data_IF_218118658301
#
_entry.id   IF_218118658301
#
_cell.length_a   1.000
_cell.length_b   1.000
_cell.length_c   1.000
_cell.angle_alpha   90.00
_cell.angle_beta   90.00
_cell.angle_gamma   90.00
#
_symmetry.space_group_name_H-M   'P 1'
#
loop_
_entity.id
_entity.type
_entity.pdbx_description
1 polymer ?
#
# COMPACT_ATOMS: atom_id res chain seq x y z
N UNK A 1 27.79 0.49 -50.43
CA UNK A 1 27.76 1.04 -48.58
C UNK A 1 26.66 0.78 -47.89
N UNK A 2 25.55 1.10 -48.52
CA UNK A 2 24.28 1.63 -47.91
C UNK A 2 23.36 0.41 -47.43
N UNK A 3 23.28 -1.14 -48.23
CA UNK A 3 22.83 -2.03 -48.41
C UNK A 3 23.85 -3.03 -46.71
N UNK A 4 25.11 -3.10 -46.40
CA UNK A 4 25.23 -3.17 -45.62
C UNK A 4 25.24 -2.58 -43.74
N UNK A 5 24.90 -1.14 -44.41
CA UNK A 5 23.96 -0.54 -43.20
C UNK A 5 22.61 -0.65 -42.59
N UNK A 6 22.13 -1.04 -43.83
CA UNK A 6 20.20 -1.52 -43.82
C UNK A 6 20.30 -3.00 -43.13
N UNK A 7 21.00 -4.09 -43.04
CA UNK A 7 21.31 -5.57 -42.75
C UNK A 7 21.44 -5.37 -41.55
N UNK A 8 22.46 -4.97 -40.84
CA UNK A 8 22.60 -5.17 -39.65
C UNK A 8 21.77 -4.08 -38.80
N UNK A 9 21.05 -3.24 -39.56
CA UNK A 9 20.05 -2.11 -38.81
C UNK A 9 18.60 -3.20 -38.52
N UNK A 10 18.42 -4.09 -39.30
CA UNK A 10 17.20 -5.01 -39.32
C UNK A 10 17.61 -6.39 -38.38
N UNK A 11 18.73 -6.46 -38.56
CA UNK A 11 19.14 -7.75 -37.63
C UNK A 11 19.40 -7.18 -36.35
N UNK A 12 19.92 -6.11 -36.03
CA UNK A 12 19.71 -5.64 -34.71
C UNK A 12 18.50 -5.65 -33.93
N UNK A 13 17.36 -5.03 -34.86
CA UNK A 13 15.63 -5.11 -34.53
C UNK A 13 14.77 -6.31 -34.38
N UNK A 14 15.57 -7.58 -34.93
CA UNK A 14 15.23 -8.44 -34.83
C UNK A 14 15.77 -9.22 -33.88
N UNK A 15 16.72 -9.10 -33.33
CA UNK A 15 17.21 -9.66 -31.85
C UNK A 15 16.88 -9.32 -30.91
N UNK A 16 16.53 -7.28 -30.90
CA UNK A 16 15.70 -6.83 -29.74
C UNK A 16 14.30 -7.38 -29.08
N UNK A 17 14.04 -7.19 -30.97
CA UNK A 17 12.47 -7.88 -30.55
C UNK A 17 12.36 -9.34 -30.41
N UNK A 18 13.54 -10.48 -30.80
CA UNK A 18 13.48 -11.61 -30.21
C UNK A 18 14.01 -12.08 -28.24
N UNK A 19 14.67 -10.93 -27.58
CA UNK A 19 15.00 -10.51 -26.00
C UNK A 19 13.73 -9.90 -25.75
N UNK A 20 12.69 -9.26 -26.23
CA UNK A 20 11.89 -8.78 -25.72
C UNK A 20 10.72 -10.08 -25.95
N UNK A 21 10.53 -10.49 -26.84
CA UNK A 21 9.71 -11.65 -26.47
C UNK A 21 9.91 -12.68 -25.99
N UNK A 22 10.83 -12.99 -25.73
CA UNK A 22 11.78 -13.70 -24.72
C UNK A 22 11.76 -13.40 -23.10
N UNK A 23 11.98 -12.10 -22.82
CA UNK A 23 11.60 -11.52 -21.26
C UNK A 23 10.47 -11.68 -21.16
N UNK A 24 9.43 -11.35 -22.19
CA UNK A 24 7.65 -11.38 -21.67
C UNK A 24 7.76 -13.14 -21.35
N UNK A 25 7.92 -13.96 -22.14
CA UNK A 25 7.89 -15.35 -22.07
C UNK A 25 8.23 -15.76 -20.98
N UNK A 26 9.26 -15.04 -20.15
CA UNK A 26 9.75 -15.56 -18.79
C UNK A 26 9.40 -14.81 -17.74
N UNK A 27 8.74 -13.48 -18.14
CA UNK A 27 7.60 -12.89 -16.80
C UNK A 27 6.63 -13.19 -17.05
N UNK A 28 5.90 -14.11 -18.10
CA UNK A 28 4.74 -15.12 -17.79
C UNK A 28 4.81 -15.92 -17.32
N UNK A 29 5.87 -16.89 -17.66
CA UNK A 29 6.12 -18.19 -16.83
C UNK A 29 6.26 -17.67 -15.44
N UNK A 30 7.15 -16.75 -14.96
CA UNK A 30 7.09 -16.66 -13.70
C UNK A 30 5.90 -15.85 -13.05
N UNK A 31 5.09 -15.40 -13.18
CA UNK A 31 3.52 -14.72 -12.85
C UNK A 31 2.72 -15.45 -13.56
N UNK A 32 2.75 -16.63 -14.03
CA UNK A 32 2.08 -17.82 -13.84
C UNK A 32 1.60 -18.24 -12.65
N UNK A 33 0.12 -18.62 -13.07
CA UNK A 33 -0.74 -19.50 -11.62
C UNK A 33 0.42 -19.96 -10.81
N UNK A 34 0.42 -20.97 -11.13
CA UNK A 34 1.59 -22.27 -10.46
C UNK A 34 3.08 -21.51 -9.78
N UNK A 35 3.40 -20.42 -10.14
CA UNK A 35 4.81 -19.38 -10.00
C UNK A 35 4.56 -18.11 -8.89
N UNK A 36 2.86 -17.92 -8.85
CA UNK A 36 3.23 -16.89 -7.87
C UNK A 36 3.28 -16.98 -6.61
N UNK A 37 4.47 -16.32 -6.40
CA UNK A 37 5.14 -16.36 -5.26
C UNK A 37 4.52 -15.48 -3.94
N UNK A 38 3.17 -14.99 -4.32
CA UNK A 38 2.48 -14.39 -3.11
C UNK A 38 1.89 -15.66 -2.21
N UNK A 39 1.55 -16.26 -3.26
CA UNK A 39 0.41 -18.04 -2.91
C UNK A 39 1.50 -19.19 -2.38
N UNK A 40 2.76 -19.07 -2.90
CA UNK A 40 3.51 -19.99 -2.74
C UNK A 40 4.38 -19.57 -0.79
N UNK A 41 3.99 -18.01 -0.77
CA UNK A 41 4.60 -17.19 0.36
C UNK A 41 3.33 -17.43 1.90
N UNK A 42 1.71 -17.55 1.12
CA UNK A 42 1.09 -17.74 2.08
C UNK A 42 0.58 -19.08 2.30
N UNK A 43 1.26 -19.86 1.20
CA UNK A 43 1.14 -21.45 1.66
C UNK A 43 2.14 -22.12 2.44
N UNK A 44 3.75 -21.21 2.64
CA UNK A 44 4.59 -21.54 3.56
C UNK A 44 4.14 -20.97 5.12
N UNK A 45 3.63 -19.62 5.38
CA UNK A 45 2.97 -19.14 6.20
C UNK A 45 2.21 -19.48 6.93
N UNK A 46 0.72 -20.33 6.27
CA UNK A 46 -0.26 -20.67 6.99
C UNK A 46 -0.24 -22.23 7.25
N UNK A 47 -0.77 -22.41 8.59
CA UNK A 47 -0.83 -23.15 9.23
C UNK A 47 -2.10 -24.09 9.08
N UNK A 48 -1.83 -25.46 9.75
CA UNK A 48 -3.11 -26.20 9.18
C UNK A 48 -4.43 -25.70 9.83
N UNK A 49 -3.88 -25.34 10.56
CA UNK A 49 -5.79 -24.82 11.41
C UNK A 49 -5.80 -23.19 10.64
N UNK A 50 -5.62 -23.15 9.48
CA UNK A 50 -6.12 -21.60 8.82
C UNK A 50 -5.70 -20.26 9.24
N UNK A 51 -4.94 -20.58 10.34
CA UNK A 51 -3.65 -18.79 10.93
C UNK A 51 -2.37 -18.82 10.36
N UNK A 52 -1.88 -17.61 9.84
CA UNK A 52 -0.79 -17.46 9.56
C UNK A 52 -0.18 -16.96 10.94
N UNK A 53 1.32 -17.63 11.17
CA UNK A 53 2.22 -17.27 12.62
C UNK A 53 3.33 -16.60 12.17
N UNK A 54 3.60 -15.91 12.50
CA UNK A 54 4.64 -14.67 12.41
C UNK A 54 5.29 -15.31 13.66
N UNK A 55 6.72 -15.45 13.48
CA UNK A 55 7.60 -15.81 14.64
C UNK A 55 8.72 -14.82 14.79
N UNK A 56 8.93 -13.96 15.81
CA UNK A 56 9.32 -12.61 16.10
C UNK A 56 10.18 -13.56 17.43
N UNK A 57 11.63 -13.50 16.85
CA UNK A 57 12.96 -13.68 18.05
C UNK A 57 13.13 -12.81 18.63
N UNK A 58 12.92 -13.18 20.08
CA UNK A 58 13.60 -11.75 20.89
C UNK A 58 14.52 -12.29 22.03
N UNK A 59 15.04 -13.41 21.80
CA UNK A 59 15.83 -13.79 22.25
C UNK A 59 17.35 -13.61 22.40
N UNK A 60 17.55 -13.12 21.45
CA UNK A 60 18.81 -12.10 20.37
C UNK A 60 19.09 -11.19 20.61
N UNK A 61 18.04 -9.99 21.50
CA UNK A 61 17.76 -8.87 21.60
C UNK A 61 17.66 -8.78 23.09
N UNK A 62 18.96 -7.44 23.47
CA UNK A 62 19.22 -7.38 24.96
C UNK A 62 17.31 -6.46 25.87
N UNK A 63 17.19 -5.82 24.38
CA UNK A 63 15.49 -5.13 25.09
C UNK A 63 14.72 -5.08 24.11
N UNK A 64 13.48 -5.32 23.74
CA UNK A 64 12.42 -5.46 22.82
C UNK A 64 12.06 -3.86 22.50
N UNK A 65 12.44 -2.87 23.62
CA UNK A 65 12.09 -1.45 23.59
C UNK A 65 13.25 -0.37 22.82
N UNK A 66 12.90 0.48 22.26
CA UNK A 66 13.37 1.52 21.82
C UNK A 66 14.27 2.24 22.98
N UNK A 67 15.74 2.34 23.18
CA UNK A 67 16.53 3.31 23.62
C UNK A 67 16.09 4.38 23.78
N UNK A 68 15.44 4.98 23.24
CA UNK A 68 15.09 6.87 22.93
C UNK A 68 13.53 6.74 23.51
N UNK A 69 12.82 5.74 24.06
CA UNK A 69 11.77 5.49 24.62
C UNK A 69 11.70 5.69 26.28
N UNK A 70 11.18 6.51 26.58
CA UNK A 70 11.35 6.02 28.43
C UNK A 70 9.72 5.66 28.63
N UNK A 71 8.65 5.58 27.39
CA UNK A 71 7.50 4.79 27.82
C UNK A 71 7.55 3.64 27.14
N UNK A 72 8.77 2.97 27.20
CA UNK A 72 8.92 1.74 26.80
C UNK A 72 8.09 1.56 25.27
N UNK A 73 8.16 1.92 24.33
CA UNK A 73 7.45 1.50 23.06
C UNK A 73 8.62 1.11 22.22
N UNK A 74 8.63 0.01 21.70
CA UNK A 74 9.10 -1.43 21.12
C UNK A 74 9.57 -0.47 20.50
N UNK A 75 11.16 -0.93 19.43
CA UNK A 75 11.51 -1.07 18.26
C UNK A 75 11.26 -0.77 17.37
N UNK A 76 11.66 0.50 16.57
CA UNK A 76 11.18 0.13 15.26
C UNK A 76 11.18 -1.10 14.43
N UNK A 77 12.25 -1.23 14.41
CA UNK A 77 13.08 -2.94 13.82
C UNK A 77 11.96 -3.65 13.66
N UNK A 78 11.23 -4.15 14.87
CA UNK A 78 10.21 -5.16 15.30
C UNK A 78 8.89 -4.94 14.52
N UNK A 79 8.30 -3.79 13.94
CA UNK A 79 7.48 -3.41 13.53
C UNK A 79 7.72 -3.55 12.03
N UNK A 80 8.75 -3.03 11.50
CA UNK A 80 9.60 -3.66 10.31
C UNK A 80 9.53 -4.81 9.68
N UNK A 81 9.94 -5.64 10.55
CA UNK A 81 10.01 -7.30 10.40
C UNK A 81 8.60 -7.45 10.48
N UNK A 82 7.78 -7.23 11.02
CA UNK A 82 6.11 -7.88 11.06
C UNK A 82 5.58 -7.28 9.87
N UNK A 83 5.84 -6.00 9.66
CA UNK A 83 5.53 -5.40 8.02
C UNK A 83 5.60 -6.12 7.24
N UNK A 84 6.96 -6.47 6.94
CA UNK A 84 7.34 -7.18 5.97
C UNK A 84 6.56 -8.65 6.11
N UNK A 85 6.86 -9.49 7.09
CA UNK A 85 6.65 -10.85 6.85
C UNK A 85 4.59 -10.56 6.53
N UNK A 86 4.48 -9.68 6.69
CA UNK A 86 2.72 -9.05 6.57
C UNK A 86 2.19 -9.29 5.28
N UNK A 87 3.44 -8.46 4.39
CA UNK A 87 3.33 -7.52 3.11
C UNK A 87 2.37 -8.32 2.03
N UNK A 88 2.47 -9.56 1.90
CA UNK A 88 2.13 -10.78 0.96
C UNK A 88 0.92 -10.86 1.46
N UNK A 89 0.39 -11.49 2.90
CA UNK A 89 -0.63 -11.86 2.89
C UNK A 89 -1.87 -11.65 2.67
N UNK A 90 -2.95 -12.39 2.44
CA UNK A 90 -4.31 -11.70 2.00
C UNK A 90 -4.78 -11.52 3.30
N UNK A 91 -5.31 -10.42 3.19
CA UNK A 91 -6.09 -9.92 4.45
C UNK A 91 -7.11 -10.94 5.47
N UNK A 92 -7.58 -11.57 4.69
CA UNK A 92 -8.64 -12.52 5.04
C UNK A 92 -8.29 -13.52 5.92
N UNK A 93 -6.86 -13.58 5.96
CA UNK A 93 -5.87 -14.78 6.98
C UNK A 93 -5.89 -14.42 8.00
N UNK A 94 -6.43 -14.67 9.14
CA UNK A 94 -6.09 -14.79 10.19
C UNK A 94 -4.50 -14.78 11.10
N UNK A 95 -4.12 -13.47 11.48
CA UNK A 95 -2.22 -13.44 11.87
C UNK A 95 -2.67 -14.11 12.91
N UNK A 96 -1.22 -13.87 13.78
CA UNK A 96 -0.56 -14.67 15.39
C UNK A 96 0.67 -14.11 15.15
N UNK A 97 0.88 -13.17 15.89
CA UNK A 97 2.14 -12.59 16.28
C UNK A 97 2.70 -13.65 17.32
N UNK A 98 3.60 -14.44 17.04
CA UNK A 98 4.07 -15.02 18.51
C UNK A 98 5.82 -14.90 18.59
N UNK A 99 5.79 -14.16 19.80
CA UNK A 99 7.12 -13.62 20.22
C UNK A 99 7.92 -15.04 21.12
N UNK A 100 9.10 -14.96 20.47
CA UNK A 100 10.12 -16.34 20.82
C UNK A 100 10.78 -15.17 22.16
N UNK A 101 10.84 -15.60 23.27
CA UNK A 101 11.00 -14.76 24.39
C UNK A 101 12.43 -15.82 25.50
N UNK A 102 12.63 -16.74 25.13
CA UNK A 102 13.30 -17.99 25.34
C UNK A 102 13.07 -17.83 26.88
N UNK A 103 12.04 -17.71 27.04
CA UNK A 103 11.59 -17.08 29.05
C UNK A 103 12.05 -15.86 29.59
N UNK A 104 12.95 -14.97 28.55
CA UNK A 104 13.81 -14.08 29.25
C UNK A 104 12.35 -13.11 30.23
N UNK A 105 11.11 -12.73 29.57
CA UNK A 105 10.45 -11.42 29.64
C UNK A 105 9.47 -12.26 31.21
N UNK A 106 8.94 -11.44 31.94
CA UNK A 106 8.05 -11.49 32.72
C UNK A 106 6.65 -11.29 31.91
N UNK A 107 5.74 -12.19 32.76
CA UNK A 107 4.13 -11.73 32.18
C UNK A 107 3.94 -10.58 31.94
N UNK A 108 3.93 -9.24 32.64
CA UNK A 108 3.48 -8.01 33.01
C UNK A 108 4.67 -7.44 31.60
N UNK A 109 5.65 -7.65 31.67
CA UNK A 109 6.54 -7.44 30.32
C UNK A 109 6.39 -7.68 28.71
N UNK A 110 5.39 -8.78 29.04
CA UNK A 110 4.72 -9.66 27.77
C UNK A 110 3.63 -9.03 27.38
N UNK A 111 3.03 -8.62 28.54
CA UNK A 111 1.73 -7.95 28.66
C UNK A 111 1.80 -6.38 27.75
N UNK A 112 3.15 -5.86 28.17
CA UNK A 112 3.65 -4.49 28.07
C UNK A 112 4.02 -4.36 26.22
N UNK A 113 4.53 -5.69 26.27
CA UNK A 113 4.78 -5.66 24.59
C UNK A 113 3.45 -5.89 23.75
N UNK A 114 2.23 -6.71 24.09
CA UNK A 114 1.37 -6.50 23.57
C UNK A 114 0.30 -5.53 23.42
N UNK A 115 0.53 -5.04 23.99
CA UNK A 115 -0.29 -3.46 24.46
C UNK A 115 0.66 -2.65 23.38
N UNK A 116 1.79 -2.91 23.29
CA UNK A 116 2.32 -2.08 22.50
C UNK A 116 2.52 -1.96 21.33
N UNK A 117 2.57 -3.49 20.66
CA UNK A 117 2.06 -3.43 19.05
C UNK A 117 0.53 -3.29 18.90
N UNK A 118 -0.68 -3.72 19.85
CA UNK A 118 -1.74 -3.61 19.20
C UNK A 118 -1.98 -1.48 19.48
N UNK A 119 -1.74 -1.16 20.16
CA UNK A 119 -1.79 0.25 20.09
C UNK A 119 -1.21 0.85 18.89
N UNK A 120 0.02 0.54 18.46
CA UNK A 120 0.24 0.79 17.54
C UNK A 120 -0.42 0.77 16.02
N UNK A 121 -0.32 -0.62 16.25
CA UNK A 121 -1.12 -0.78 14.53
C UNK A 121 -3.05 -0.24 14.76
N UNK A 122 -3.18 0.13 16.20
CA UNK A 122 -4.49 0.69 16.12
C UNK A 122 -4.45 2.12 15.69
N UNK A 123 -3.18 3.07 16.41
CA UNK A 123 -2.91 4.21 15.88
C UNK A 123 -2.83 4.81 14.01
N UNK A 124 -2.04 3.47 13.78
CA UNK A 124 -2.07 3.58 12.30
C UNK A 124 -3.34 3.09 11.56
N UNK A 125 -4.24 2.57 12.05
CA UNK A 125 -6.14 2.16 11.60
C UNK A 125 -6.31 3.81 11.68
N UNK A 126 -6.42 4.22 13.00
CA UNK A 126 -7.12 5.80 13.05
C UNK A 126 -6.67 6.84 12.09
N UNK A 127 -5.14 6.78 11.99
CA UNK A 127 -4.45 8.10 11.45
C UNK A 127 -5.26 7.34 9.96
N UNK A 128 -4.94 6.32 9.58
CA UNK A 128 -5.61 6.25 7.73
C UNK A 128 -6.77 5.52 7.55
N UNK A 129 -7.73 5.83 8.57
CA UNK A 129 -9.26 6.26 8.38
C UNK A 129 -9.75 8.11 8.72
N UNK A 130 -8.59 8.78 9.45
CA UNK A 130 -9.10 10.25 9.43
C UNK A 130 -8.20 10.57 7.65
N UNK A 131 -7.35 10.37 7.53
CA UNK A 131 -6.98 10.60 6.25
C UNK A 131 -7.51 10.18 5.04
N UNK A 132 -8.19 8.93 4.68
CA UNK A 132 -9.34 8.82 3.97
C UNK A 132 -10.64 9.52 4.05
N UNK A 133 -10.70 9.98 5.24
CA UNK A 133 -12.31 11.04 4.95
C UNK A 133 -11.49 12.53 4.76
N UNK A 134 -10.38 12.78 5.18
CA UNK A 134 -9.96 14.22 4.74
C UNK A 134 -9.69 14.18 2.96
N UNK A 135 -9.31 13.15 2.52
CA UNK A 135 -9.31 12.62 0.85
C UNK A 135 -10.22 12.64 -0.17
N UNK A 136 -11.34 12.54 0.63
CA UNK A 136 -12.99 12.29 0.37
C UNK A 136 -13.32 13.87 0.00
N UNK A 137 -13.27 14.48 1.20
CA UNK A 137 -13.44 15.53 2.02
C UNK A 137 -12.89 16.27 0.53
N UNK A 138 -11.15 16.33 0.42
CA UNK A 138 -11.09 17.59 -0.44
C UNK A 138 -11.23 16.96 -1.85
N UNK A 139 -12.07 15.59 -2.33
CA UNK A 139 -12.50 15.36 -3.36
C UNK A 139 -13.87 15.70 -3.97
N UNK A 140 -14.50 16.21 -2.58
CA UNK A 140 -15.82 16.96 -2.66
C UNK A 140 -15.98 18.53 -2.64
N UNK A 141 -14.80 18.80 -2.21
CA UNK A 141 -14.79 20.83 -2.31
C UNK A 141 -13.95 20.45 -3.85
N UNK A 142 -12.88 19.65 -4.17
CA UNK A 142 -12.44 19.63 -5.87
C UNK A 142 -13.78 20.12 -6.81
N UNK A 143 -14.51 18.58 -6.74
CA UNK A 143 -15.71 18.39 -7.56
C UNK A 143 -16.64 19.81 -7.74
N UNK A 144 -16.91 20.07 -6.45
CA UNK A 144 -17.72 21.66 -5.79
C UNK A 144 -17.14 23.03 -6.53
N UNK A 145 -16.02 22.97 -6.24
CA UNK A 145 -15.26 24.42 -7.36
C UNK A 145 -15.14 23.94 -8.69
N UNK A 146 -14.82 22.77 -9.00
CA UNK A 146 -14.70 22.52 -10.88
C UNK A 146 -16.50 22.82 -11.35
N UNK A 147 -17.30 22.31 -10.39
CA UNK A 147 -18.31 22.33 -10.95
C UNK A 147 -19.03 23.98 -10.94
N UNK A 148 -18.91 24.78 -9.69
CA UNK A 148 -18.87 25.85 -9.81
C UNK A 148 -18.07 26.69 -10.98
N UNK A 149 -16.94 26.87 -11.21
CA UNK A 149 -15.97 27.36 -11.98
C UNK A 149 -16.73 26.60 -13.67
N UNK A 150 -17.18 25.81 -14.16
CA UNK A 150 -17.63 25.31 -15.13
C UNK A 150 -19.14 25.62 -15.30
N UNK A 151 -20.07 26.21 -14.40
CA UNK A 151 -21.25 27.02 -14.66
C UNK A 151 -20.97 27.92 -14.44
N UNK A 152 -20.26 29.13 -14.23
CA UNK A 152 -19.54 30.21 -14.24
C UNK A 152 -19.06 30.01 -15.79
N UNK A 153 -18.16 29.66 -16.46
CA UNK A 153 -17.83 29.73 -17.59
C UNK A 153 -19.09 29.68 -19.20
N UNK A 154 -20.12 28.94 -18.26
CA UNK A 154 -21.08 28.08 -19.62
C UNK A 154 -21.95 29.54 -19.21
N UNK A 155 -22.65 29.93 -18.38
CA UNK A 155 -22.87 31.20 -17.75
C UNK A 155 -22.15 32.82 -18.36
N UNK A 156 -21.08 32.62 -18.71
CA UNK A 156 -20.65 34.04 -19.01
C UNK A 156 -20.75 34.25 -20.76
N UNK A 157 -20.51 32.17 -21.02
CA UNK A 157 -20.87 32.18 -22.54
C UNK A 157 -21.52 32.48 -22.99
N UNK A 158 -23.06 31.99 -22.36
CA UNK A 158 -24.66 32.73 -22.75
C UNK A 158 -24.98 33.94 -22.76
N UNK A 159 -24.20 34.48 -21.59
CA UNK A 159 -25.25 36.10 -20.98
C UNK A 159 -24.18 37.04 -21.70
N UNK A 160 -22.76 36.81 -21.93
CA UNK A 160 -21.78 38.22 -22.40
C UNK A 160 -21.06 37.50 -23.04
N UNK A 161 -21.38 36.69 -24.10
CA UNK A 161 -20.49 36.28 -25.64
C UNK A 161 -19.03 36.07 -24.50
N UNK A 162 -18.50 35.38 -23.85
CA UNK A 162 -17.28 35.47 -23.18
C UNK A 162 -16.49 34.72 -24.18
N UNK A 163 -16.49 34.53 -25.36
CA UNK A 163 -16.02 33.44 -26.51
C UNK A 163 -15.03 34.81 -27.25
N UNK A 164 -15.92 36.36 -26.98
CA UNK A 164 -15.36 37.06 -27.54
C UNK A 164 -13.57 37.45 -26.65
N UNK A 165 -13.45 37.11 -25.14
CA UNK A 165 -12.70 37.04 -24.12
C UNK A 165 -12.09 35.57 -24.31
N UNK A 166 -11.19 35.09 -24.96
CA UNK A 166 -10.96 33.87 -25.48
C UNK A 166 -10.02 33.47 -24.42
N UNK A 167 -9.27 34.42 -24.41
CA UNK A 167 -7.75 33.93 -22.84
C UNK A 167 -8.77 33.39 -21.53
N UNK A 168 -9.58 34.44 -21.20
CA UNK A 168 -10.13 34.07 -19.72
C UNK A 168 -11.26 32.81 -19.84
N UNK A 169 -11.75 32.74 -21.34
CA UNK A 169 -13.19 31.75 -21.26
C UNK A 169 -11.77 30.05 -21.20
N UNK A 170 -10.97 30.65 -21.59
CA UNK A 170 -9.66 29.28 -21.62
C UNK A 170 -9.15 28.59 -19.96
N UNK A 171 -8.79 30.09 -19.47
CA UNK A 171 -8.11 29.60 -17.77
C UNK A 171 -9.26 28.88 -17.30
N UNK A 172 -10.89 28.96 -17.17
CA UNK A 172 -12.30 28.84 -16.49
C UNK A 172 -12.09 27.31 -17.10
N UNK A 173 -12.14 27.44 -18.00
CA UNK A 173 -12.43 26.07 -18.49
C UNK A 173 -10.78 24.97 -18.31
N UNK A 174 -9.90 25.26 -18.31
CA UNK A 174 -8.42 24.61 -17.53
C UNK A 174 -8.90 24.58 -16.10
N UNK A 175 -8.98 25.63 -15.24
CA UNK A 175 -9.34 25.26 -13.80
C UNK A 175 -10.11 24.11 -13.49
N UNK A 176 -11.70 24.35 -14.23
CA UNK A 176 -12.59 23.59 -14.07
C UNK A 176 -12.26 21.84 -14.61
N UNK A 177 -11.67 21.47 -15.54
CA UNK A 177 -11.11 20.23 -15.84
C UNK A 177 -10.15 19.87 -14.70
N UNK A 178 -9.33 20.39 -14.35
CA UNK A 178 -8.19 20.05 -13.82
C UNK A 178 -8.84 20.02 -11.77
N UNK A 179 -9.54 20.60 -11.21
CA UNK A 179 -10.55 19.96 -10.61
C UNK A 179 -11.23 19.13 -10.13
N UNK A 180 -12.34 19.37 -11.96
CA UNK A 180 -13.02 18.01 -11.77
C UNK A 180 -12.09 16.89 -12.02
N UNK A 181 -11.24 16.40 -13.05
CA UNK A 181 -10.26 15.51 -12.83
C UNK A 181 -9.82 15.43 -10.83
N UNK A 182 -9.32 16.19 -10.57
CA UNK A 182 -8.50 15.56 -9.27
C UNK A 182 -10.04 14.93 -8.42
N UNK A 183 -10.86 15.47 -8.22
CA UNK A 183 -12.29 14.61 -8.05
C UNK A 183 -12.35 13.26 -8.17
N UNK A 184 -12.59 12.98 -9.43
CA UNK A 184 -12.36 12.28 -10.32
C UNK A 184 -11.55 10.76 -9.43
N UNK A 185 -10.16 11.09 -9.26
CA UNK A 185 -8.81 10.52 -9.24
C UNK A 185 -9.14 9.96 -7.55
N UNK A 186 -9.85 10.67 -6.79
CA UNK A 186 -9.77 10.96 -5.43
C UNK A 186 -11.40 9.69 -4.85
N UNK A 187 -12.06 10.25 -5.75
CA UNK A 187 -13.43 9.53 -5.28
C UNK A 187 -13.01 7.87 -6.35
N UNK A 188 -12.38 7.41 -7.44
CA UNK A 188 -12.63 6.52 -8.29
C UNK A 188 -11.18 5.18 -7.55
N UNK A 189 -10.21 6.23 -7.75
CA UNK A 189 -8.93 5.52 -8.18
C UNK A 189 -7.62 5.25 -6.52
N UNK A 190 -8.01 6.50 -5.91
CA UNK A 190 -7.41 6.63 -4.37
C UNK A 190 -8.06 5.66 -3.32
N UNK A 191 -9.46 5.55 -4.03
CA UNK A 191 -10.25 5.03 -2.69
C UNK A 191 -9.89 3.28 -2.34
N UNK A 192 -9.41 2.76 -3.33
CA UNK A 192 -8.79 1.10 -3.22
C UNK A 192 -7.71 0.81 -2.78
N UNK A 193 -6.75 1.47 -2.75
CA UNK A 193 -5.08 1.54 -2.00
C UNK A 193 -4.99 2.20 -0.47
N UNK A 194 -5.69 3.12 -0.41
CA UNK A 194 -6.06 3.36 0.95
C UNK A 194 -7.41 2.76 1.89
N UNK A 195 -8.13 1.70 0.92
CA UNK A 195 -8.87 0.68 1.73
C UNK A 195 -8.16 0.04 2.33
N UNK A 196 -6.96 -0.55 1.07
CA UNK A 196 -6.24 -1.74 1.77
C UNK A 196 -5.33 -1.71 2.55
N UNK A 197 -4.72 0.02 2.56
CA UNK A 197 -4.19 -0.13 4.32
C UNK A 197 -4.54 -0.26 5.24
N UNK A 198 -6.07 0.78 4.87
CA UNK A 198 -7.07 0.74 6.10
C UNK A 198 -7.10 -0.81 7.06
N UNK A 199 -7.40 -1.54 5.86
CA UNK A 199 -8.39 -3.09 6.31
C UNK A 199 -6.66 -3.92 6.48
N UNK A 200 -5.35 -3.60 6.48
CA UNK A 200 -4.15 -4.43 6.60
C UNK A 200 -3.64 -3.97 7.82
N UNK A 201 -3.67 -2.48 8.54
CA UNK A 201 -4.12 -1.69 9.56
C UNK A 201 -4.69 -2.25 10.89
N UNK A 202 -6.21 -2.02 10.30
CA UNK A 202 -7.14 -3.20 11.01
C UNK A 202 -6.56 -4.27 11.59
N UNK A 203 -6.32 -5.05 10.61
CA UNK A 203 -6.40 -6.51 10.64
C UNK A 203 -5.07 -7.05 11.70
N UNK A 204 -3.79 -6.10 11.46
CA UNK A 204 -3.09 -6.03 12.60
C UNK A 204 -2.97 -5.69 14.07
N UNK A 205 -4.22 -4.72 14.20
CA UNK A 205 -4.14 -4.06 15.33
C UNK A 205 -5.42 -5.36 16.12
N UNK A 206 -5.81 -6.35 15.71
CA UNK A 206 -7.17 -7.14 16.05
C UNK A 206 -6.07 -8.79 16.18
N UNK A 207 -4.79 -7.97 15.85
CA UNK A 207 -3.97 -9.78 15.58
C UNK A 207 -3.70 -10.50 16.89
N UNK A 208 -4.01 -11.79 16.96
CA UNK A 208 -3.57 -12.42 18.39
C UNK A 208 -1.79 -12.30 18.98
N UNK A 209 -1.90 -12.10 19.97
CA UNK A 209 -0.14 -12.04 20.33
C UNK A 209 0.12 -13.30 21.23
N UNK A 210 0.56 -13.67 20.86
CA UNK A 210 1.38 -14.94 21.65
C UNK A 210 2.97 -14.98 21.95
N UNK A 211 3.06 -15.48 22.76
CA UNK A 211 4.74 -15.40 23.57
C UNK A 211 4.57 -17.21 23.80
N UNK A 212 6.48 -17.66 23.37
CA UNK A 212 6.87 -19.09 23.19
C UNK A 212 7.78 -19.84 22.52
N UNK A 213 8.00 -21.14 22.07
CA UNK A 213 8.60 -21.43 21.15
C UNK A 213 8.17 -21.12 19.61
N UNK A 214 8.85 -20.64 19.07
CA UNK A 214 8.34 -20.48 17.54
C UNK A 214 7.51 -21.90 17.00
N UNK A 215 6.90 -21.49 16.13
CA UNK A 215 5.48 -21.89 15.64
C UNK A 215 6.07 -22.64 14.05
N UNK A 216 6.57 -24.27 14.09
CA UNK A 216 7.50 -24.01 12.92
C UNK A 216 6.76 -25.92 11.90
N UNK A 217 6.43 -25.71 10.71
CA UNK A 217 5.28 -26.46 10.10
C UNK A 217 6.16 -27.71 9.60
#
# INVERSE_FOLDING_TARGET
MNNLQNDRSQEKRAERKAQRKLLKKRMDELFSNENRYSLKFEEAHVFNDGKAYINVDLTKVESPFSIYSYDNRINPEIYDYINQETEFLRADIPVVINFDDGGKYTEELKTKISKAVTRHYSLIYEKTRIDMKKSKLFGFFSFLIGALVLALYIFLGAAFNIENYEFFGEILSIISWVFIWEAVDRFFLSGNEERIDLFKAGHLALVEITFGKPVIK
#
